data_IF_374874925081
#
_entry.id   IF_374874925081
#
_cell.length_a   1.000
_cell.length_b   1.000
_cell.length_c   1.000
_cell.angle_alpha   90.00
_cell.angle_beta   90.00
_cell.angle_gamma   90.00
#
_symmetry.space_group_name_H-M   'P 1'
#
loop_
_entity.id
_entity.type
_entity.pdbx_description
1 polymer ?
#
# COMPACT_ATOMS: atom_id res chain seq x y z
N UNK A 1 -0.96 2.36 16.52
CA UNK A 1 0.05 1.74 15.57
C UNK A 1 1.56 3.00 15.77
N UNK A 2 2.95 2.98 15.65
CA UNK A 2 3.74 3.41 15.95
C UNK A 2 4.15 3.45 13.95
N UNK A 3 4.23 4.36 13.11
CA UNK A 3 4.53 4.50 11.93
C UNK A 3 5.81 5.40 11.38
N UNK A 4 5.46 6.72 12.33
CA UNK A 4 6.67 7.37 12.09
C UNK A 4 8.36 6.80 11.68
N UNK A 5 8.39 7.27 10.79
CA UNK A 5 9.84 6.45 10.42
C UNK A 5 10.24 5.26 9.33
N UNK A 6 9.01 4.55 9.92
CA UNK A 6 9.16 3.02 9.41
C UNK A 6 9.17 3.27 7.77
N UNK A 7 9.69 2.13 7.46
CA UNK A 7 9.38 2.08 5.85
C UNK A 7 8.46 1.43 5.50
N UNK A 8 7.64 1.43 4.75
CA UNK A 8 6.24 1.21 4.03
C UNK A 8 6.24 0.52 2.78
N UNK A 9 6.15 -0.40 2.35
CA UNK A 9 5.57 -0.43 0.93
C UNK A 9 3.90 -0.93 0.52
N UNK A 10 3.08 0.43 -0.65
CA UNK A 10 2.59 0.06 -0.76
C UNK A 10 2.17 -0.76 -2.31
N UNK A 11 2.03 -1.66 -2.38
CA UNK A 11 1.89 -2.57 -3.27
C UNK A 11 -0.02 -2.13 -4.41
N UNK A 12 -0.31 -1.42 -4.98
CA UNK A 12 -1.04 -0.75 -5.92
C UNK A 12 -1.71 0.66 -5.95
N UNK A 13 -1.77 1.16 -7.05
CA UNK A 13 -1.61 2.89 -7.04
C UNK A 13 -3.05 3.39 -7.52
N UNK A 14 -4.16 2.34 -7.14
CA UNK A 14 -5.69 2.43 -7.13
C UNK A 14 -6.37 3.70 -6.09
N UNK A 15 -7.77 3.65 -6.22
CA UNK A 15 -8.37 5.05 -5.33
C UNK A 15 -7.49 4.44 -3.72
N UNK A 16 -8.02 3.41 -3.24
CA UNK A 16 -7.50 3.24 -2.08
C UNK A 16 -5.99 2.81 -1.38
N UNK A 17 -5.05 2.45 -2.40
CA UNK A 17 -3.63 2.36 -2.27
C UNK A 17 -3.08 3.92 -2.22
N UNK A 18 -3.53 4.56 -3.59
CA UNK A 18 -3.41 5.90 -3.15
C UNK A 18 -3.74 7.26 -1.49
N UNK A 19 -5.03 6.48 -1.23
CA UNK A 19 -5.49 6.71 0.01
C UNK A 19 -4.71 6.21 1.22
N UNK A 20 -3.94 4.96 1.03
CA UNK A 20 -3.24 4.46 2.11
C UNK A 20 -1.74 5.29 2.16
N UNK A 21 -1.41 5.43 0.96
CA UNK A 21 0.08 6.03 0.71
C UNK A 21 -0.45 7.32 1.50
N UNK A 22 -1.39 8.60 1.30
CA UNK A 22 -1.29 9.67 2.52
C UNK A 22 -1.75 9.33 3.84
N UNK A 23 -2.35 8.54 4.24
CA UNK A 23 -2.88 8.16 5.32
C UNK A 23 -1.09 7.86 6.04
N UNK A 24 -0.41 7.03 5.52
CA UNK A 24 1.30 6.49 5.45
C UNK A 24 2.15 7.47 5.86
N UNK A 25 1.76 8.69 5.02
CA UNK A 25 2.82 9.69 5.14
C UNK A 25 2.24 11.01 5.93
N UNK A 26 1.38 11.18 5.97
CA UNK A 26 0.60 11.97 7.17
C UNK A 26 1.11 11.27 8.58
N UNK A 27 0.97 9.82 8.92
CA UNK A 27 1.68 9.21 10.13
C UNK A 27 2.91 9.38 10.22
N UNK A 28 4.24 9.94 9.28
CA UNK A 28 5.77 10.18 9.42
C UNK A 28 6.13 8.73 8.82
N UNK A 29 5.87 8.20 8.01
CA UNK A 29 5.99 6.74 7.69
C UNK A 29 7.03 7.31 5.94
N UNK A 30 8.01 6.56 6.15
CA UNK A 30 8.39 6.58 4.73
C UNK A 30 7.95 5.83 3.52
N UNK A 31 7.08 6.18 2.36
CA UNK A 31 6.52 5.14 2.03
C UNK A 31 7.10 4.99 0.88
N UNK A 32 7.16 3.80 -0.28
CA UNK A 32 7.37 3.46 -1.50
C UNK A 32 5.77 3.12 -2.40
N UNK A 33 5.56 3.68 -3.30
CA UNK A 33 4.53 3.01 -4.27
C UNK A 33 4.84 2.18 -5.06
N UNK A 34 4.48 0.48 -5.47
CA UNK A 34 4.77 -0.08 -6.67
C UNK A 34 3.57 -0.47 -6.89
N UNK A 35 3.24 -0.59 -8.53
CA UNK A 35 2.22 -0.50 -8.77
C UNK A 35 2.45 -1.85 -10.56
N UNK A 36 1.76 -2.31 -11.00
CA UNK A 36 2.52 -3.09 -11.94
C UNK A 36 1.87 -2.47 -13.72
N UNK A 37 0.71 -1.34 -13.36
CA UNK A 37 0.46 -0.57 -14.59
C UNK A 37 1.34 0.40 -14.73
N UNK A 38 1.77 0.37 -16.07
CA UNK A 38 3.00 1.27 -16.29
C UNK A 38 1.83 2.38 -17.63
N UNK A 39 0.67 2.80 -17.76
CA UNK A 39 -0.20 3.45 -18.66
C UNK A 39 0.16 4.99 -18.49
N UNK A 40 -0.03 5.91 -19.45
CA UNK A 40 0.05 7.48 -19.56
C UNK A 40 -0.29 8.15 -17.70
N UNK A 41 -1.64 7.67 -17.66
CA UNK A 41 -2.25 7.84 -16.22
C UNK A 41 -2.07 7.64 -15.08
N UNK A 42 -1.26 6.31 -14.76
CA UNK A 42 -0.34 6.16 -13.94
C UNK A 42 0.85 6.55 -13.90
N UNK A 43 1.71 7.35 -14.98
CA UNK A 43 2.94 7.94 -14.71
C UNK A 43 2.40 9.57 -14.52
N UNK A 44 1.13 10.02 -14.82
CA UNK A 44 0.46 10.93 -14.29
C UNK A 44 0.45 11.32 -12.46
N UNK A 45 -0.35 10.08 -12.13
CA UNK A 45 0.03 10.09 -10.68
C UNK A 45 0.96 10.04 -10.19
N UNK A 46 1.78 9.01 -10.67
CA UNK A 46 3.23 9.06 -10.08
C UNK A 46 3.83 10.10 -9.38
N UNK A 47 3.94 11.16 -10.85
CA UNK A 47 4.32 12.17 -10.43
C UNK A 47 4.20 13.07 -9.19
N UNK A 48 2.56 12.84 -9.45
CA UNK A 48 2.47 14.01 -8.51
C UNK A 48 2.64 13.42 -7.04
N UNK A 49 2.64 12.01 -6.47
CA UNK A 49 3.71 11.60 -5.61
C UNK A 49 5.15 11.72 -5.29
N UNK A 50 5.55 11.42 -6.34
CA UNK A 50 7.19 11.85 -6.79
C UNK A 50 7.85 13.06 -6.26
N UNK A 51 6.75 14.28 -6.62
CA UNK A 51 7.10 15.44 -6.01
C UNK A 51 6.84 15.86 -4.63
N UNK A 52 6.15 14.92 -3.89
CA UNK A 52 5.81 14.95 -2.38
C UNK A 52 7.25 13.85 -1.77
N UNK A 53 8.15 13.41 -2.28
CA UNK A 53 8.91 12.69 -1.91
C UNK A 53 8.81 11.44 -1.57
N UNK A 54 7.91 11.06 -2.34
CA UNK A 54 7.42 9.10 -2.42
C UNK A 54 7.74 8.44 -3.28
N UNK A 55 8.51 7.82 -3.55
CA UNK A 55 8.92 6.57 -4.61
C UNK A 55 7.76 6.19 -5.01
N UNK A 56 7.84 5.59 -6.59
CA UNK A 56 7.15 5.23 -7.23
C UNK A 56 7.83 4.17 -7.64
N UNK A 57 7.65 3.17 -8.12
CA UNK A 57 7.95 1.70 -9.35
C UNK A 57 6.37 1.94 -9.96
N UNK A 58 6.83 1.57 -11.18
CA UNK A 58 5.83 1.24 -12.09
C UNK A 58 6.37 0.23 -13.37
N UNK A 59 5.36 -0.87 -13.61
CA UNK A 59 5.54 -1.67 -14.74
C UNK A 59 5.95 -3.28 -14.26
N UNK A 60 6.10 -3.29 -12.85
CA UNK A 60 7.02 -4.36 -12.28
C UNK A 60 6.69 -4.41 -10.62
N UNK A 61 6.86 -5.82 -10.38
CA UNK A 61 7.03 -6.55 -8.80
C UNK A 61 8.53 -6.84 -8.53
N UNK A 62 9.75 -5.61 -8.99
CA UNK A 62 10.83 -6.51 -8.23
C UNK A 62 11.29 -7.01 -7.01
N UNK A 63 11.70 -7.99 -6.87
CA UNK A 63 11.83 -8.38 -5.20
C UNK A 63 12.94 -7.89 -4.60
N UNK A 64 13.81 -6.68 -5.34
CA UNK A 64 15.09 -6.08 -4.72
C UNK A 64 14.42 -4.58 -4.01
N UNK A 65 13.01 -4.53 -3.96
CA UNK A 65 12.27 -3.13 -3.48
C UNK A 65 12.28 -3.71 -1.51
N UNK A 66 11.93 -5.33 -1.92
CA UNK A 66 11.52 -5.63 -0.67
C UNK A 66 12.45 -5.05 0.70
N UNK A 67 14.11 -5.56 0.91
CA UNK A 67 14.96 -5.57 1.67
C UNK A 67 14.60 -3.94 2.11
N UNK A 68 14.79 -4.04 3.59
CA UNK A 68 14.51 -3.09 4.60
C UNK A 68 13.11 -2.13 5.10
N UNK A 69 11.99 -2.71 4.23
CA UNK A 69 10.19 -2.19 4.34
C UNK A 69 10.37 -3.44 5.74
N UNK A 70 9.18 -2.63 6.00
CA UNK A 70 8.84 -3.01 7.48
C UNK A 70 7.47 -3.24 7.45
N UNK A 71 6.59 -3.34 6.77
CA UNK A 71 5.28 -3.33 6.43
C UNK A 71 5.18 -3.10 5.11
N UNK A 72 4.16 -4.33 4.29
CA UNK A 72 3.51 -4.09 3.08
C UNK A 72 1.96 -3.76 3.62
N UNK A 73 1.44 -2.66 2.41
CA UNK A 73 0.14 -2.60 2.43
C UNK A 73 -0.93 -3.01 1.04
N UNK A 74 -1.69 -3.50 1.26
CA UNK A 74 -2.05 -4.27 -0.26
C UNK A 74 -3.45 -3.62 -0.64
N UNK A 75 -3.14 -2.82 -1.76
CA UNK A 75 -4.78 -2.22 -2.24
C UNK A 75 -5.80 -3.57 -2.59
N UNK A 76 -7.14 -3.29 -2.50
CA UNK A 76 -7.97 -4.36 -2.79
C UNK A 76 -7.74 -4.78 -4.79
N UNK A 77 -7.32 -6.16 -5.06
CA UNK A 77 -7.80 -6.67 -6.53
C UNK A 77 -6.31 -6.74 -6.48
N UNK A 78 -5.19 -6.74 -5.51
CA UNK A 78 -3.70 -7.48 -5.91
C UNK A 78 -3.94 -8.29 -5.33
N UNK A 79 -3.63 -9.79 -5.98
CA UNK A 79 -3.37 -11.32 -6.31
C UNK A 79 -2.53 -11.49 -4.87
N UNK A 80 -3.01 -12.35 -3.90
CA UNK A 80 -2.13 -13.09 -2.53
C UNK A 80 -1.00 -13.40 -3.20
N UNK A 81 -0.67 -14.64 -4.17
CA UNK A 81 -0.61 -15.43 -4.48
C UNK A 81 1.20 -14.98 -5.54
N UNK A 82 1.11 -13.40 -5.11
CA UNK A 82 2.22 -12.84 -6.47
C UNK A 82 3.90 -13.20 -5.81
N UNK A 83 4.63 -13.59 -6.89
CA UNK A 83 6.14 -13.80 -6.06
C UNK A 83 6.58 -12.76 -5.38
N UNK A 84 6.46 -11.44 -5.32
CA UNK A 84 6.74 -10.37 -4.44
C UNK A 84 6.35 -10.37 -3.14
N UNK A 85 4.81 -11.43 -2.55
CA UNK A 85 4.23 -11.53 -1.53
C UNK A 85 5.01 -12.98 -0.58
N UNK A 86 5.42 -13.43 -1.36
CA UNK A 86 5.59 -14.59 -0.89
C UNK A 86 6.64 -14.56 -0.26
N UNK A 87 7.94 -13.87 -1.07
CA UNK A 87 9.34 -13.54 -0.84
C UNK A 87 9.18 -12.78 0.41
N UNK A 88 8.11 -11.73 0.47
CA UNK A 88 7.92 -10.63 1.58
C UNK A 88 7.69 -11.65 2.89
N UNK A 89 6.97 -12.71 2.72
CA UNK A 89 6.97 -13.45 3.65
C UNK A 89 7.74 -14.28 4.49
N UNK A 90 8.60 -14.65 3.17
CA UNK A 90 10.01 -15.40 3.98
C UNK A 90 10.87 -14.31 4.33
N UNK A 91 10.86 -13.20 4.10
CA UNK A 91 11.48 -12.02 5.05
C UNK A 91 11.08 -11.79 6.30
N UNK A 92 10.03 -12.23 6.52
CA UNK A 92 8.91 -11.56 8.13
C UNK A 92 8.49 -10.06 7.98
N UNK A 93 8.24 -9.82 6.62
CA UNK A 93 8.00 -8.84 6.43
C UNK A 93 6.28 -8.62 6.49
N UNK A 94 5.14 -7.35 7.47
CA UNK A 94 4.29 -8.08 7.79
C UNK A 94 3.83 -7.48 6.70
N UNK A 95 1.92 -8.05 6.14
CA UNK A 95 1.17 -7.73 4.99
C UNK A 95 0.48 -7.35 5.82
N UNK A 96 -0.83 -6.18 5.42
CA UNK A 96 -2.02 -5.96 5.42
C UNK A 96 -2.99 -5.28 4.37
N UNK A 97 -3.99 -5.77 4.50
CA UNK A 97 -5.01 -5.13 3.55
C UNK A 97 -4.77 -3.41 4.12
N UNK A 98 -5.39 -2.68 3.13
CA UNK A 98 -5.45 -0.82 3.06
C UNK A 98 -6.86 -0.92 4.27
N UNK A 99 -8.23 -1.69 4.57
CA UNK A 99 -9.00 -1.51 5.13
C UNK A 99 -8.21 -2.10 7.01
N UNK A 100 -7.29 -2.69 6.90
CA UNK A 100 -7.20 -2.84 8.62
C UNK A 100 -6.87 -1.71 8.59
N UNK A 101 -4.88 -0.89 7.84
CA UNK A 101 -4.65 -0.13 7.97
C UNK A 101 -5.84 1.30 8.41
N UNK A 102 -6.86 1.57 7.20
CA UNK A 102 -7.58 2.12 7.69
C UNK A 102 -8.38 2.29 9.43
N UNK A 103 -8.94 0.80 9.78
CA UNK A 103 -9.66 0.48 10.94
C UNK A 103 -8.35 0.80 12.31
N UNK A 104 -6.83 0.42 12.32
CA UNK A 104 -6.12 0.79 12.75
C UNK A 104 -5.95 1.95 13.36
N UNK A 105 -6.33 3.29 12.47
CA UNK A 105 -6.27 4.33 12.62
C UNK A 105 -7.96 5.27 13.15
N UNK A 106 -9.07 4.44 13.21
CA UNK A 106 -10.72 4.76 13.15
C UNK A 106 -10.35 5.29 15.00
N UNK A 107 -10.20 6.15 15.66
CA UNK A 107 -10.18 6.43 17.18
C UNK A 107 -12.16 6.55 17.60
N UNK A 108 -12.25 5.41 18.18
CA UNK A 108 -13.03 5.18 19.11
C UNK A 108 -14.95 5.21 18.36
N UNK A 109 -14.75 4.64 16.73
CA UNK A 109 -16.18 4.79 16.46
C UNK A 109 -16.82 3.92 16.34
N UNK A 110 -18.58 3.29 16.27
CA UNK A 110 -18.97 2.19 16.00
C UNK A 110 -18.54 2.07 14.53
N UNK A 111 -17.95 0.96 14.01
CA UNK A 111 -17.76 0.19 12.80
C UNK A 111 -19.18 -0.46 12.54
N UNK A 112 -19.73 -0.41 11.01
CA UNK A 112 -20.83 -0.49 10.71
C UNK A 112 -20.07 -1.95 8.93
N UNK A 113 -19.75 -3.11 9.45
CA UNK A 113 -19.02 -3.76 7.96
C UNK A 113 -20.26 -4.58 7.20
N UNK A 114 -20.66 -3.98 6.02
CA UNK A 114 -21.46 -4.76 4.73
C UNK A 114 -20.67 -5.35 4.27
N UNK A 115 -20.64 -6.55 3.79
CA UNK A 115 -20.36 -7.38 2.28
C UNK A 115 -21.36 -8.50 2.10
N UNK A 116 -21.21 -8.99 0.78
CA UNK A 116 -21.68 -9.61 0.02
C UNK A 116 -21.23 -9.36 -1.32
N UNK A 117 -22.68 -10.47 -2.31
CA UNK A 117 -22.11 -10.14 -4.10
C UNK A 117 -22.87 -9.37 -5.03
N UNK A 118 -23.91 -9.19 -4.31
CA UNK A 118 -25.33 -8.37 -4.99
C UNK A 118 -25.99 -7.57 -3.69
N UNK A 119 -26.16 -6.60 -3.82
CA UNK A 119 -27.60 -5.90 -3.21
C UNK A 119 -26.58 -5.26 -1.78
N UNK A 120 -24.96 -5.10 -1.93
CA UNK A 120 -24.72 -4.23 -0.57
C UNK A 120 -24.80 -2.75 -0.99
#
# INVERSE_FOLDING_TARGET
MMLKGKKVLVLGMGISGMGATRLLKDKGAKVTINELEDSKEMRARAREFERNGIKVILGSHPLEILPGHQLIVLSPGIPLDIPLLRQAEKLHIPIMGELELAYRFLPDRSLIAITGTNGK
#
